data_IF_564227712348
#
_entry.id   IF_564227712348
#
_cell.length_a   1.000
_cell.length_b   1.000
_cell.length_c   1.000
_cell.angle_alpha   90.00
_cell.angle_beta   90.00
_cell.angle_gamma   90.00
#
_symmetry.space_group_name_H-M   'P 1'
#
loop_
_entity.id
_entity.type
_entity.pdbx_description
1 polymer ?
#
# COMPACT_ATOMS: atom_id res chain seq x y z
N UNK A 1 1.89 -31.34 -13.99
CA UNK A 1 1.48 -31.09 -12.26
C UNK A 1 0.79 -29.50 -12.33
N UNK A 2 -0.38 -29.28 -12.69
CA UNK A 2 -1.01 -28.25 -12.61
C UNK A 2 -1.80 -27.75 -11.71
N UNK A 3 -1.68 -26.93 -11.18
CA UNK A 3 -2.63 -25.86 -10.40
C UNK A 3 -1.85 -24.60 -9.81
N UNK A 4 -2.09 -23.32 -10.48
CA UNK A 4 -3.13 -22.02 -9.67
C UNK A 4 -3.07 -21.40 -10.85
N UNK A 5 -4.20 -21.65 -11.54
CA UNK A 5 -4.86 -20.42 -12.35
C UNK A 5 -5.58 -19.73 -11.37
N UNK A 6 -5.06 -18.84 -11.08
CA UNK A 6 -5.33 -17.24 -9.87
C UNK A 6 -5.95 -16.62 -10.47
N UNK A 7 -7.35 -16.71 -11.16
CA UNK A 7 -8.47 -15.71 -11.31
C UNK A 7 -8.98 -14.77 -9.90
N UNK A 8 -8.06 -13.85 -9.74
CA UNK A 8 -8.71 -12.81 -8.47
C UNK A 8 -9.41 -11.74 -9.18
N UNK A 9 -10.77 -12.00 -9.62
CA UNK A 9 -11.60 -11.20 -10.01
C UNK A 9 -12.54 -10.74 -8.45
N UNK A 10 -11.72 -10.34 -7.43
CA UNK A 10 -12.15 -10.18 -6.36
C UNK A 10 -11.92 -8.58 -6.58
N UNK A 11 -13.38 -8.34 -5.92
CA UNK A 11 -13.89 -6.32 -5.72
C UNK A 11 -12.93 -5.93 -4.56
N UNK A 12 -11.92 -5.02 -4.30
CA UNK A 12 -10.73 -4.66 -3.46
C UNK A 12 -12.14 -3.78 -2.86
N UNK A 13 -12.17 -4.03 -1.16
CA UNK A 13 -12.35 -3.92 -0.27
C UNK A 13 -11.63 -2.69 0.93
N UNK A 14 -10.73 -2.91 0.26
CA UNK A 14 -9.71 -1.94 1.36
C UNK A 14 -9.54 -0.21 0.79
N UNK A 15 -9.00 0.59 1.22
CA UNK A 15 -8.80 1.83 1.27
C UNK A 15 -7.99 2.25 0.28
N UNK A 16 -8.53 2.90 -0.38
CA UNK A 16 -7.47 3.38 -1.64
C UNK A 16 -7.32 5.02 -1.24
N UNK A 17 -6.29 5.68 -0.44
CA UNK A 17 -6.21 6.80 -0.76
C UNK A 17 -4.69 7.52 -1.60
N UNK A 18 -5.32 8.73 -2.40
CA UNK A 18 -4.53 9.31 -3.13
C UNK A 18 -3.85 10.32 -3.06
N UNK A 19 -2.21 10.63 -2.78
CA UNK A 19 -2.13 11.72 -2.60
C UNK A 19 -1.80 11.80 -0.71
N UNK A 20 -1.64 10.77 -0.39
CA UNK A 20 -1.91 10.89 0.96
C UNK A 20 -0.53 11.10 1.88
N UNK A 21 -0.37 12.05 2.89
CA UNK A 21 0.62 12.87 3.70
C UNK A 21 1.28 11.60 4.20
N UNK A 22 2.21 11.27 4.42
CA UNK A 22 3.45 10.45 4.84
C UNK A 22 3.81 10.88 6.29
N UNK A 23 3.39 11.83 6.66
CA UNK A 23 3.69 12.22 8.29
C UNK A 23 2.31 11.83 9.43
N UNK A 24 1.38 11.46 8.45
CA UNK A 24 0.49 10.61 9.35
C UNK A 24 0.35 9.51 9.84
N UNK A 25 1.79 8.59 8.63
CA UNK A 25 1.61 7.26 9.10
C UNK A 25 3.46 6.96 9.85
N UNK A 26 3.85 8.24 9.80
CA UNK A 26 5.75 8.28 10.48
C UNK A 26 5.50 8.62 11.93
N UNK A 27 6.37 7.49 13.28
CA UNK A 27 6.10 8.60 14.43
C UNK A 27 7.02 9.77 14.14
N UNK A 28 7.95 9.84 13.56
CA UNK A 28 8.35 11.76 13.26
C UNK A 28 7.65 13.12 12.83
N UNK A 29 6.38 12.09 12.48
CA UNK A 29 5.51 12.84 11.33
C UNK A 29 5.81 13.86 10.53
N UNK A 30 6.89 13.41 9.56
CA UNK A 30 7.77 14.46 8.58
C UNK A 30 7.47 13.40 7.48
N UNK A 31 8.29 14.11 6.16
CA UNK A 31 7.62 13.18 5.02
C UNK A 31 6.96 14.12 3.72
N UNK A 32 7.05 13.56 2.79
CA UNK A 32 6.34 14.29 1.66
C UNK A 32 4.93 13.27 1.67
N UNK A 33 4.24 13.41 0.25
CA UNK A 33 3.03 12.38 0.07
C UNK A 33 3.48 11.43 -0.90
N UNK A 34 2.44 10.02 -0.86
CA UNK A 34 2.69 9.06 -1.42
C UNK A 34 1.43 9.83 -2.41
N UNK A 35 1.71 9.04 -3.28
CA UNK A 35 1.34 9.19 -4.42
C UNK A 35 -0.54 8.07 -4.40
N UNK A 36 0.26 7.06 -4.06
CA UNK A 36 -1.05 5.93 -3.57
C UNK A 36 -0.95 5.46 -2.57
N UNK A 37 -1.65 5.03 -1.62
CA UNK A 37 -1.15 4.41 -0.21
C UNK A 37 -2.77 3.35 -0.19
N UNK A 38 -2.61 2.25 0.18
CA UNK A 38 -3.40 1.11 0.41
C UNK A 38 -3.51 0.29 1.22
N UNK A 39 -4.80 0.90 1.68
CA UNK A 39 -5.10 -0.17 3.12
C UNK A 39 -5.70 -1.05 2.87
N UNK A 40 -5.47 -2.23 2.73
CA UNK A 40 -5.74 -3.80 2.74
C UNK A 40 -6.97 -3.87 3.95
N UNK A 41 -8.22 -4.53 3.75
CA UNK A 41 -8.98 -5.10 4.50
C UNK A 41 -8.28 -6.50 5.40
N UNK A 42 -8.28 -6.83 5.13
CA UNK A 42 -7.71 -8.15 5.17
C UNK A 42 -6.09 -8.26 4.26
N UNK A 43 -5.78 -9.83 4.32
CA UNK A 43 -4.48 -10.52 3.47
C UNK A 43 -5.07 -11.11 2.15
N UNK A 44 -5.85 -11.57 2.07
CA UNK A 44 -7.10 -11.80 0.70
C UNK A 44 -7.40 -11.11 -0.21
N UNK A 45 -7.74 -9.43 0.81
CA UNK A 45 -7.23 -8.26 -0.13
C UNK A 45 -6.14 -7.98 -0.44
N UNK A 46 -5.02 -7.66 0.35
CA UNK A 46 -3.75 -7.12 -0.12
C UNK A 46 -3.49 -7.86 -1.25
N UNK A 47 -3.39 -9.90 -1.07
CA UNK A 47 -3.22 -10.30 -2.58
C UNK A 47 -4.10 -9.86 -3.72
N UNK A 48 -5.43 -9.37 -3.73
CA UNK A 48 -6.13 -9.27 -5.06
C UNK A 48 -5.17 -7.78 -5.31
N UNK A 49 -5.18 -6.41 -4.14
CA UNK A 49 -4.70 -5.40 -4.80
C UNK A 49 -3.37 -5.61 -5.26
N UNK A 50 -2.21 -6.24 -4.75
CA UNK A 50 -1.07 -7.13 -5.43
C UNK A 50 -1.08 -7.75 -6.83
N UNK A 51 -1.99 -7.87 -7.13
CA UNK A 51 -2.10 -8.60 -8.34
C UNK A 51 -2.47 -7.89 -9.36
N UNK A 52 -3.11 -6.40 -9.29
CA UNK A 52 -3.28 -5.51 -9.87
C UNK A 52 -2.34 -4.35 -10.02
N UNK A 53 -1.44 -4.35 -9.34
CA UNK A 53 -0.44 -3.11 -9.32
C UNK A 53 1.18 -3.16 -9.78
N UNK A 54 1.27 -2.55 -10.59
CA UNK A 54 2.45 -1.98 -11.62
C UNK A 54 3.17 -1.13 -10.79
N UNK A 55 4.27 -1.34 -10.44
CA UNK A 55 5.51 -0.76 -10.49
C UNK A 55 6.36 -0.96 -8.75
N UNK A 56 6.64 -0.09 -8.50
CA UNK A 56 7.40 -0.46 -6.90
C UNK A 56 6.47 -0.52 -5.63
N UNK A 57 6.12 -1.32 -5.31
CA UNK A 57 5.37 -1.27 -3.65
C UNK A 57 6.37 -1.25 -2.34
N UNK A 58 5.94 -0.38 -1.50
CA UNK A 58 6.46 -0.22 -0.10
C UNK A 58 5.38 -0.74 0.66
N UNK A 59 5.60 -1.33 1.45
CA UNK A 59 5.22 -1.87 3.16
C UNK A 59 5.34 -0.86 4.26
N UNK A 60 4.54 -0.71 4.73
CA UNK A 60 4.52 0.21 6.00
C UNK A 60 3.56 -0.48 7.17
N UNK A 61 4.67 -0.17 8.19
CA UNK A 61 3.24 -0.42 9.16
C UNK A 61 3.11 0.45 10.11
N UNK A 62 3.12 0.67 11.37
CA UNK A 62 3.47 2.11 12.22
C UNK A 62 4.01 3.08 11.96
N UNK A 63 5.64 2.95 10.65
CA UNK A 63 6.21 3.67 10.50
C UNK A 63 7.17 4.39 11.28
N UNK A 64 7.55 3.50 12.71
CA UNK A 64 8.26 4.36 14.43
C UNK A 64 9.57 3.75 13.87
N UNK A 65 9.79 3.34 12.50
CA UNK A 65 11.46 3.48 12.08
C UNK A 65 11.37 4.11 10.50
N UNK A 66 10.75 4.45 10.19
CA UNK A 66 10.35 5.44 8.82
C UNK A 66 11.09 6.63 8.37
N UNK A 67 11.70 7.12 7.60
CA UNK A 67 12.07 8.33 7.50
C UNK A 67 11.77 8.67 6.26
N UNK A 68 10.91 9.24 5.86
CA UNK A 68 10.06 9.57 3.94
C UNK A 68 10.95 10.81 3.80
N UNK A 69 11.58 10.65 2.31
CA UNK A 69 11.82 11.98 2.24
C UNK A 69 10.51 13.32 1.60
N UNK A 70 10.68 14.46 1.79
CA UNK A 70 9.56 15.37 1.68
C UNK A 70 9.41 15.32 0.34
N UNK A 71 10.49 15.03 -0.78
CA UNK A 71 9.79 14.59 -2.16
C UNK A 71 8.47 13.56 -2.33
N UNK A 72 8.38 12.99 -0.94
CA UNK A 72 7.45 11.64 -1.49
C UNK A 72 7.78 10.48 -1.57
N UNK A 73 6.61 9.29 -2.12
CA UNK A 73 7.16 8.18 -2.56
C UNK A 73 6.29 7.82 -4.01
#
# INVERSE_FOLDING_TARGET
>A
MDMTQVHLHATLRGTLLLDEPMAAHVSWRAGGRAERCYIPADLQDLTAFLATCQGPVYFAGLGSNLLVRDGGL
#
